data_IF_094409125128
#
_entry.id   IF_094409125128
#
_cell.length_a   1.000
_cell.length_b   1.000
_cell.length_c   1.000
_cell.angle_alpha   90.00
_cell.angle_beta   90.00
_cell.angle_gamma   90.00
#
_symmetry.space_group_name_H-M   'P 1'
#
loop_
_entity.id
_entity.type
_entity.pdbx_description
1 polymer ?
#
# COMPACT_ATOMS: atom_id res chain seq x y z
N UNK A 1 19.00 44.83 -0.49
CA UNK A 1 19.69 43.94 0.08
C UNK A 1 18.59 42.94 0.56
N UNK A 2 18.41 41.98 -0.36
CA UNK A 2 17.44 40.25 0.57
C UNK A 2 18.62 40.05 1.40
N UNK A 3 17.66 40.09 2.51
CA UNK A 3 18.66 39.36 3.84
C UNK A 3 17.54 37.72 3.48
N UNK A 4 18.60 37.10 3.76
CA UNK A 4 18.54 35.46 3.53
C UNK A 4 17.46 35.13 4.43
N UNK A 5 16.84 34.32 4.49
CA UNK A 5 15.72 34.07 5.92
C UNK A 5 16.84 33.12 6.87
N UNK A 6 16.91 33.07 8.47
CA UNK A 6 17.81 32.91 9.06
C UNK A 6 17.33 31.13 8.79
N UNK A 7 18.95 30.31 8.74
CA UNK A 7 19.04 29.21 8.89
C UNK A 7 17.75 28.50 10.03
N UNK A 8 17.03 27.12 8.98
CA UNK A 8 16.25 26.34 9.80
C UNK A 8 17.06 25.31 10.03
N UNK A 9 17.05 25.25 12.17
CA UNK A 9 17.94 24.21 12.71
C UNK A 9 16.95 23.72 13.75
N UNK A 10 17.04 22.17 14.00
CA UNK A 10 17.03 21.16 13.16
C UNK A 10 16.64 21.24 11.32
N UNK A 11 17.36 21.66 10.09
CA UNK A 11 16.48 20.86 9.26
C UNK A 11 15.88 19.67 9.11
N UNK A 12 14.36 19.80 8.62
CA UNK A 12 13.19 18.62 8.67
C UNK A 12 14.07 17.71 7.67
N UNK A 13 13.57 16.19 8.15
CA UNK A 13 14.20 15.27 7.09
C UNK A 13 13.03 15.70 5.91
N UNK A 14 13.38 15.97 4.54
CA UNK A 14 13.02 16.00 3.16
C UNK A 14 11.84 14.31 2.93
N UNK A 15 11.72 13.48 3.59
CA UNK A 15 11.28 12.47 3.01
C UNK A 15 11.31 11.76 4.82
N UNK A 16 10.39 12.09 5.44
CA UNK A 16 9.93 11.07 7.00
C UNK A 16 9.57 10.03 6.32
N UNK A 17 9.10 9.27 5.17
CA UNK A 17 8.62 7.97 5.04
C UNK A 17 9.52 7.02 5.09
N UNK A 18 10.68 7.24 5.08
CA UNK A 18 11.71 6.61 4.51
C UNK A 18 11.78 5.75 6.03
N UNK A 19 11.93 6.00 7.03
CA UNK A 19 11.71 5.29 8.22
C UNK A 19 10.91 4.49 8.63
N UNK A 20 9.67 4.75 8.19
CA UNK A 20 8.92 3.58 8.48
C UNK A 20 8.70 2.37 8.24
N UNK A 21 8.86 1.60 9.44
CA UNK A 21 8.84 -0.20 9.38
C UNK A 21 7.31 -0.60 10.05
N UNK A 22 6.69 -1.65 9.34
CA UNK A 22 5.83 -1.89 9.72
C UNK A 22 6.35 -3.87 9.87
N UNK A 23 5.88 -4.49 11.53
CA UNK A 23 6.72 -5.80 11.59
C UNK A 23 5.25 -6.69 11.87
N UNK A 24 4.82 -7.69 11.29
CA UNK A 24 3.77 -8.71 11.92
C UNK A 24 4.88 -9.87 12.21
N UNK A 25 4.06 -11.35 12.40
CA UNK A 25 4.82 -12.26 12.81
C UNK A 25 5.99 -13.06 11.81
N UNK A 26 5.33 -12.95 10.34
CA UNK A 26 6.01 -13.16 9.25
C UNK A 26 6.49 -12.50 8.25
N UNK A 27 6.06 -11.09 8.47
CA UNK A 27 6.41 -10.19 7.63
C UNK A 27 7.04 -8.99 7.83
N UNK A 28 7.93 -8.50 7.33
CA UNK A 28 8.19 -7.41 7.11
C UNK A 28 8.10 -6.36 5.95
N UNK A 29 7.48 -4.93 6.18
CA UNK A 29 6.84 -4.22 5.17
C UNK A 29 7.85 -2.97 5.74
N UNK A 30 8.80 -2.79 4.32
CA UNK A 30 9.35 -1.28 4.63
C UNK A 30 8.98 -0.54 3.73
N UNK A 31 8.78 0.95 3.63
CA UNK A 31 8.40 1.63 2.61
C UNK A 31 10.05 1.77 1.95
N UNK A 32 9.67 1.98 0.56
CA UNK A 32 10.29 1.56 -1.02
C UNK A 32 11.24 2.58 -0.76
N UNK A 33 12.58 2.28 -1.24
CA UNK A 33 13.86 2.50 -1.84
C UNK A 33 14.08 1.92 -2.91
N UNK A 34 14.79 2.81 -3.47
CA UNK A 34 15.39 2.35 -4.84
C UNK A 34 16.30 0.60 -5.06
N UNK A 35 16.98 0.14 -4.33
CA UNK A 35 17.13 -1.16 -3.86
C UNK A 35 16.11 -1.91 -3.63
N UNK A 36 15.12 -1.39 -2.87
CA UNK A 36 14.14 -2.35 -2.50
C UNK A 36 13.09 -2.86 -3.61
N UNK A 37 12.65 -1.36 -4.93
CA UNK A 37 12.49 -1.80 -5.96
C UNK A 37 12.80 -2.36 -7.18
N UNK A 38 14.27 -2.25 -6.87
CA UNK A 38 15.09 -3.09 -7.81
C UNK A 38 14.85 -4.89 -7.75
N UNK A 39 14.47 -5.51 -6.28
CA UNK A 39 14.49 -6.40 -5.89
C UNK A 39 13.04 -6.84 -5.62
N UNK A 40 12.42 -6.05 -5.66
CA UNK A 40 10.72 -6.44 -6.24
C UNK A 40 10.39 -6.64 -7.97
N UNK A 41 11.20 -5.70 -8.76
CA UNK A 41 11.36 -6.51 -10.26
C UNK A 41 11.98 -7.46 -10.51
N UNK A 42 12.74 -7.68 -9.85
CA UNK A 42 13.94 -8.92 -9.98
C UNK A 42 12.83 -9.96 -9.08
N UNK A 43 11.98 -10.17 -8.43
CA UNK A 43 11.04 -11.14 -7.95
C UNK A 43 10.01 -11.07 -8.77
N UNK A 44 8.72 -10.57 -9.23
CA UNK A 44 7.95 -9.89 -10.32
C UNK A 44 8.65 -10.76 -11.70
N UNK A 45 9.98 -10.99 -11.93
CA UNK A 45 10.15 -11.19 -13.61
C UNK A 45 10.45 -12.84 -13.21
N UNK A 46 11.24 -13.13 -11.66
CA UNK A 46 11.41 -14.63 -11.33
C UNK A 46 10.31 -15.15 -11.55
N UNK A 47 9.24 -14.63 -10.86
CA UNK A 47 7.72 -15.44 -10.26
C UNK A 47 6.50 -15.24 -11.10
N UNK A 48 6.24 -14.09 -12.03
CA UNK A 48 5.24 -13.67 -12.34
C UNK A 48 4.54 -13.10 -11.23
N UNK A 49 2.82 -12.59 -11.08
CA UNK A 49 2.21 -12.27 -10.30
C UNK A 49 0.45 -13.44 -10.26
N UNK A 50 0.16 -13.48 -11.18
CA UNK A 50 -0.67 -14.21 -11.81
C UNK A 50 -0.45 -14.89 -13.24
N UNK A 51 -1.24 -15.95 -13.42
CA UNK A 51 -1.45 -16.67 -14.48
C UNK A 51 -1.79 -15.65 -16.02
N UNK A 52 -0.85 -15.68 -17.25
CA UNK A 52 -1.40 -15.31 -18.33
C UNK A 52 -2.84 -14.74 -18.75
N UNK A 53 -3.37 -15.84 -18.14
CA UNK A 53 -4.85 -16.33 -18.38
C UNK A 53 -6.09 -15.32 -17.71
N UNK A 54 -5.71 -14.37 -16.58
CA UNK A 54 -6.18 -13.81 -15.58
C UNK A 54 -5.72 -12.61 -15.60
N UNK A 55 -6.60 -11.48 -15.68
CA UNK A 55 -6.46 -10.35 -14.85
C UNK A 55 -6.86 -9.61 -13.82
N UNK A 56 -5.95 -9.77 -12.68
CA UNK A 56 -6.76 -9.29 -11.15
C UNK A 56 -6.18 -7.73 -10.79
N UNK A 57 -6.13 -6.96 -12.09
CA UNK A 57 -5.52 -5.44 -11.64
C UNK A 57 -6.81 -4.98 -12.48
N UNK A 58 -6.89 -3.60 -11.82
CA UNK A 58 -8.06 -2.63 -12.36
C UNK A 58 -7.00 -2.04 -14.02
N UNK A 59 -5.73 -1.75 -13.84
CA UNK A 59 -5.04 -1.44 -14.70
C UNK A 59 -4.07 -2.77 -15.15
N UNK A 60 -4.14 -3.55 -16.62
CA UNK A 60 -3.75 -4.33 -17.39
C UNK A 60 -2.65 -3.99 -16.76
N UNK A 61 -1.52 -3.44 -16.31
CA UNK A 61 0.01 -2.91 -16.11
C UNK A 61 0.79 -4.48 -16.07
N UNK A 62 1.01 -5.56 -15.61
CA UNK A 62 1.29 -6.75 -16.47
C UNK A 62 1.09 -7.01 -17.49
N UNK A 63 -0.23 -6.77 -18.56
CA UNK A 63 0.43 -7.01 -20.16
C UNK A 63 1.20 -6.62 -20.71
N UNK A 64 2.02 -5.33 -19.92
CA UNK A 64 3.63 -4.62 -20.74
C UNK A 64 4.59 -5.73 -21.05
N UNK A 65 4.54 -5.63 -21.84
CA UNK A 65 6.52 -6.11 -22.88
C UNK A 65 6.85 -6.98 -21.42
N UNK A 66 7.92 -8.10 -21.21
CA UNK A 66 8.58 -7.95 -20.47
C UNK A 66 9.95 -7.73 -20.13
N UNK A 67 10.34 -6.81 -21.17
CA UNK A 67 11.55 -6.08 -21.24
C UNK A 67 10.99 -4.71 -20.69
N UNK A 68 10.00 -4.11 -20.83
CA UNK A 68 9.76 -2.94 -19.59
C UNK A 68 8.85 -2.95 -18.91
N UNK A 69 7.94 -4.22 -18.66
CA UNK A 69 7.79 -4.68 -17.32
C UNK A 69 8.40 -3.63 -15.55
N UNK A 70 9.46 -3.86 -15.59
CA UNK A 70 10.22 -3.14 -14.83
C UNK A 70 10.30 -1.74 -14.51
N UNK A 71 10.46 -1.24 -15.89
CA UNK A 71 10.31 0.25 -16.02
C UNK A 71 8.99 0.88 -15.74
N UNK A 72 7.74 -0.29 -15.50
CA UNK A 72 6.52 0.37 -15.25
C UNK A 72 6.39 0.40 -13.77
N UNK A 73 6.71 -0.45 -13.20
CA UNK A 73 6.92 -0.52 -11.60
C UNK A 73 7.70 0.42 -10.90
N UNK A 74 9.05 0.55 -11.98
CA UNK A 74 9.69 1.71 -10.80
C UNK A 74 8.91 3.10 -11.41
N UNK A 75 8.51 3.18 -12.36
CA UNK A 75 7.93 4.52 -12.30
C UNK A 75 6.79 4.88 -11.89
N UNK A 76 5.70 4.06 -11.40
CA UNK A 76 4.73 3.41 -10.43
C UNK A 76 5.08 4.31 -9.55
N UNK A 77 6.40 3.28 -8.81
CA UNK A 77 6.84 3.86 -7.21
C UNK A 77 7.64 5.47 -7.54
N UNK A 78 8.58 6.07 -8.55
CA UNK A 78 8.69 7.50 -8.59
C UNK A 78 7.83 8.10 -8.83
N UNK A 79 6.66 7.79 -9.55
CA UNK A 79 4.91 9.07 -9.59
C UNK A 79 4.97 9.43 -8.44
N UNK A 80 4.08 7.82 -7.49
CA UNK A 80 4.04 8.41 -6.04
C UNK A 80 4.71 9.10 -5.15
N UNK A 81 5.52 8.76 -5.17
CA UNK A 81 7.05 10.09 -4.58
C UNK A 81 6.59 11.14 -4.86
N UNK A 82 6.54 11.67 -6.81
CA UNK A 82 6.74 12.99 -7.00
C UNK A 82 5.60 13.66 -6.88
N UNK A 83 4.64 12.79 -6.58
CA UNK A 83 3.15 13.27 -5.71
C UNK A 83 2.84 13.63 -4.54
N UNK A 84 3.46 12.79 -3.57
CA UNK A 84 3.45 12.99 -2.36
C UNK A 84 3.64 14.30 -1.79
N UNK A 85 2.11 15.22 -0.90
CA UNK A 85 1.95 15.81 0.09
C UNK A 85 0.73 15.63 0.76
N UNK A 86 0.64 16.73 2.06
CA UNK A 86 0.08 16.26 2.77
C UNK A 86 -1.50 16.05 2.69
N UNK A 87 -1.62 16.93 0.94
CA UNK A 87 -3.60 16.29 0.29
C UNK A 87 -3.49 15.09 -0.28
N UNK A 88 -1.77 14.73 -0.70
CA UNK A 88 -2.19 13.27 -1.20
C UNK A 88 -1.21 12.46 -1.06
N UNK A 89 -1.09 11.49 -0.82
CA UNK A 89 0.01 10.47 -0.33
C UNK A 89 -0.13 8.90 -0.93
N UNK A 90 0.84 8.16 -1.25
CA UNK A 90 0.92 6.48 -0.85
C UNK A 90 2.08 6.08 -0.10
N UNK A 91 1.46 5.25 0.76
CA UNK A 91 2.65 4.97 1.33
C UNK A 91 2.89 3.27 0.73
N UNK A 92 3.80 3.33 0.23
CA UNK A 92 4.65 2.48 -0.39
C UNK A 92 5.24 1.05 0.04
N UNK A 93 5.14 0.32 0.75
CA UNK A 93 5.63 -0.84 1.12
C UNK A 93 5.83 -1.93 0.79
N UNK A 94 7.18 -2.00 0.24
CA UNK A 94 7.82 -3.89 0.06
C UNK A 94 8.03 -4.68 1.13
N UNK A 95 7.41 -5.38 0.37
CA UNK A 95 6.96 -6.75 1.77
C UNK A 95 7.83 -8.22 1.78
N UNK A 96 7.82 -8.06 2.57
CA UNK A 96 9.14 -9.02 2.93
C UNK A 96 8.79 -10.62 3.67
N UNK A 97 9.31 -11.60 3.42
CA UNK A 97 8.92 -12.59 4.18
C UNK A 97 10.41 -13.50 4.35
N UNK A 98 10.53 -13.83 5.41
CA UNK A 98 12.08 -14.73 5.69
C UNK A 98 13.27 -13.95 4.67
N UNK A 99 12.91 -12.47 4.97
CA UNK A 99 14.36 -11.87 4.12
C UNK A 99 14.01 -11.25 2.53
N UNK A 100 13.53 -12.53 2.02
CA UNK A 100 12.87 -12.45 0.58
C UNK A 100 11.74 -11.83 0.37
N UNK A 101 11.88 -10.21 -0.42
CA UNK A 101 10.80 -9.51 -1.32
C UNK A 101 9.68 -10.94 -1.69
N UNK A 102 8.73 -10.72 -1.00
CA UNK A 102 7.36 -11.47 -2.03
C UNK A 102 5.93 -10.36 -2.54
N UNK A 103 6.28 -9.33 -2.13
CA UNK A 103 5.38 -8.71 -3.12
C UNK A 103 5.45 -6.28 -2.80
N UNK A 104 4.04 -6.22 -2.55
CA UNK A 104 3.82 -4.58 -2.75
C UNK A 104 2.65 -4.47 -1.71
N UNK A 105 2.75 -3.56 -0.74
CA UNK A 105 1.27 -2.98 -0.24
C UNK A 105 1.00 -1.57 -0.28
N UNK A 106 0.51 -0.91 -0.54
CA UNK A 106 -0.11 0.21 -0.75
C UNK A 106 -1.18 0.80 0.48
N UNK A 107 -0.71 1.85 1.20
CA UNK A 107 -2.22 2.74 1.25
C UNK A 107 -1.97 4.05 1.23
N UNK A 108 -3.06 4.79 0.74
CA UNK A 108 -3.23 5.81 -0.03
C UNK A 108 -4.17 6.78 0.93
N UNK A 109 -3.85 8.25 1.17
CA UNK A 109 -4.13 8.48 1.61
C UNK A 109 -4.88 10.24 0.50
N UNK A 110 -5.79 10.75 0.23
CA UNK A 110 -6.56 11.67 -0.50
C UNK A 110 -7.39 12.09 0.70
N UNK A 111 -6.94 13.82 0.72
CA UNK A 111 -7.10 14.60 1.80
C UNK A 111 -6.90 13.83 3.13
N UNK A 112 -6.19 13.25 3.77
CA UNK A 112 -6.20 12.44 5.18
C UNK A 112 -6.91 12.83 6.06
N UNK A 113 -6.17 14.01 6.32
CA UNK A 113 -6.23 15.28 7.80
C UNK A 113 -8.13 15.82 7.64
N UNK A 114 -8.89 15.44 6.25
CA UNK A 114 -9.90 15.61 6.47
C UNK A 114 -11.01 14.57 6.20
N UNK A 115 -10.73 13.43 5.77
CA UNK A 115 -11.04 12.76 5.55
C UNK A 115 -11.60 11.36 6.30
N UNK A 116 -9.97 11.25 7.03
CA UNK A 116 -9.79 10.10 7.73
C UNK A 116 -10.10 8.80 7.31
N UNK A 117 -10.29 8.81 5.68
CA UNK A 117 -10.14 7.49 4.68
C UNK A 117 -9.09 7.15 4.16
N UNK A 118 -8.91 5.86 4.04
CA UNK A 118 -7.56 5.49 3.09
C UNK A 118 -8.23 4.36 1.75
N UNK A 119 -7.12 4.02 1.37
CA UNK A 119 -7.23 3.15 0.12
C UNK A 119 -6.05 2.39 0.26
N UNK A 120 -6.46 1.60 -0.15
CA UNK A 120 -5.27 -0.15 0.25
C UNK A 120 -5.27 -0.98 -1.25
N UNK A 121 -4.22 -1.00 -1.90
CA UNK A 121 -3.99 -1.88 -3.21
C UNK A 121 -2.37 -2.80 -2.65
N UNK A 122 -2.21 -3.96 -3.36
CA UNK A 122 -1.58 -4.87 -3.12
C UNK A 122 -1.49 -5.99 -4.18
N UNK A 123 0.02 -6.39 -4.41
CA UNK A 123 -0.02 -7.65 -4.88
C UNK A 123 1.09 -8.85 -4.30
N UNK A 124 0.80 -9.86 -4.53
CA UNK A 124 1.83 -10.59 -4.17
C UNK A 124 2.71 -11.37 -5.92
N UNK A 125 3.86 -11.96 -5.58
CA UNK A 125 4.48 -12.63 -6.46
C UNK A 125 3.88 -13.87 -6.33
N UNK A 126 3.84 -14.94 -7.39
CA UNK A 126 3.04 -16.22 -7.22
C UNK A 126 3.79 -17.49 -6.32
N UNK A 127 5.03 -17.15 -6.34
CA UNK A 127 5.74 -18.12 -5.60
C UNK A 127 5.42 -17.69 -3.92
N UNK A 128 4.50 -16.10 -3.74
CA UNK A 128 4.31 -16.01 -2.57
C UNK A 128 2.95 -16.29 -2.14
N UNK A 129 1.93 -17.00 -2.73
CA UNK A 129 0.52 -16.69 -2.58
C UNK A 129 0.09 -18.07 -2.26
N UNK A 130 -0.75 -17.98 -1.70
CA UNK A 130 -1.89 -19.10 -0.87
C UNK A 130 -1.17 -19.78 0.97
N UNK A 131 -0.06 -18.63 1.04
CA UNK A 131 0.19 -18.91 2.31
C UNK A 131 -0.06 -17.72 3.55
N UNK A 132 -0.94 -17.22 3.52
CA UNK A 132 -1.90 -15.95 4.00
C UNK A 132 -0.93 -14.86 4.00
N UNK A 133 0.05 -14.95 3.03
CA UNK A 133 0.61 -13.34 3.47
C UNK A 133 -0.42 -11.59 3.05
N UNK A 134 -1.52 -12.53 1.81
CA UNK A 134 -2.50 -11.16 1.57
C UNK A 134 -3.11 -10.84 2.56
N UNK A 135 -3.07 -11.85 3.28
CA UNK A 135 -4.34 -11.41 4.35
C UNK A 135 -3.65 -10.59 5.43
N UNK A 136 -2.01 -11.07 6.07
CA UNK A 136 -1.91 -10.58 7.11
C UNK A 136 -1.07 -8.98 6.82
N UNK A 137 -0.48 -8.91 5.67
CA UNK A 137 0.14 -7.61 5.06
C UNK A 137 -1.01 -6.32 4.95
N UNK A 138 -2.18 -7.30 4.60
CA UNK A 138 -3.32 -6.15 4.08
C UNK A 138 -3.72 -5.55 5.89
N UNK A 139 -4.29 -6.63 7.20
CA UNK A 139 -4.10 -6.77 8.21
C UNK A 139 -3.00 -5.44 8.74
N UNK A 140 -1.80 -5.59 8.37
CA UNK A 140 -0.56 -4.73 9.39
C UNK A 140 -1.19 -3.21 8.51
N UNK A 141 -1.37 -3.01 7.56
CA UNK A 141 -1.70 -1.37 6.98
C UNK A 141 -3.01 -1.09 7.82
N UNK A 142 -3.86 -1.85 8.00
CA UNK A 142 -4.75 -1.41 8.55
C UNK A 142 -5.21 -1.39 9.94
N UNK A 143 -4.49 -2.07 10.42
CA UNK A 143 -4.13 -2.12 11.99
C UNK A 143 -3.49 -0.43 11.87
N UNK A 144 -2.36 -0.37 11.20
CA UNK A 144 -1.18 1.08 11.35
C UNK A 144 -1.88 2.41 11.20
N UNK A 145 -3.32 2.02 10.11
CA UNK A 145 -3.78 3.04 9.51
C UNK A 145 -5.22 3.72 10.72
N UNK A 146 -5.65 2.34 11.36
CA UNK A 146 -6.27 2.94 12.45
C UNK A 146 -5.93 2.84 13.47
N UNK A 147 -4.57 2.32 14.58
CA UNK A 147 -4.45 3.10 15.61
C UNK A 147 -3.53 3.84 15.74
N UNK A 148 -2.50 4.33 14.49
CA UNK A 148 -1.35 5.00 14.57
C UNK A 148 -1.68 6.13 13.39
N UNK A 149 -2.53 6.11 12.63
CA UNK A 149 -2.57 7.50 11.86
C UNK A 149 -3.97 8.19 11.75
N UNK A 150 -4.93 7.26 12.85
CA UNK A 150 -6.45 7.93 13.47
C UNK A 150 -7.53 7.71 12.22
N UNK A 151 -7.04 6.84 10.93
CA UNK A 151 -7.94 6.33 10.42
C UNK A 151 -9.73 6.25 10.74
N UNK A 152 -10.61 6.44 10.31
CA UNK A 152 -11.52 5.59 10.64
C UNK A 152 -12.52 4.82 9.59
N UNK A 153 -12.06 5.05 8.19
CA UNK A 153 -12.46 4.43 7.40
C UNK A 153 -11.68 3.99 6.27
N UNK A 154 -11.29 2.69 5.76
CA UNK A 154 -10.82 1.93 4.94
C UNK A 154 -11.28 1.00 3.73
N UNK A 155 -10.88 1.64 2.40
CA UNK A 155 -11.67 1.98 1.08
C UNK A 155 -10.41 0.29 0.70
N UNK A 156 -11.17 -0.28 -0.64
CA UNK A 156 -10.45 -1.34 -1.21
C UNK A 156 -11.07 -1.82 -2.37
N UNK A 157 -10.98 -1.68 -3.80
CA UNK A 157 -11.43 -2.71 -4.41
C UNK A 157 -11.08 -3.70 -5.46
N UNK A 158 -11.73 -4.47 -5.71
CA UNK A 158 -11.08 -5.60 -6.83
C UNK A 158 -11.85 -5.84 -8.04
N UNK A 159 -11.39 -6.29 -9.50
CA UNK A 159 -12.39 -6.55 -10.33
C UNK A 159 -12.54 -8.49 -10.22
N UNK A 160 -14.01 -8.07 -11.01
CA UNK A 160 -14.62 -9.55 -11.50
C UNK A 160 -13.31 -10.61 -11.98
N UNK A 161 -13.92 -11.69 -11.45
CA UNK A 161 -12.77 -12.53 -11.54
C UNK A 161 -11.28 -12.41 -10.60
N UNK A 162 -11.44 -12.26 -9.63
CA UNK A 162 -10.21 -11.73 -8.70
C UNK A 162 -11.04 -12.31 -7.19
N UNK A 163 -10.92 -13.59 -6.79
CA UNK A 163 -11.55 -14.34 -5.66
C UNK A 163 -10.74 -13.73 -4.71
N UNK A 164 -9.31 -13.84 -5.05
CA UNK A 164 -8.07 -14.24 -4.08
C UNK A 164 -8.82 -12.52 -2.86
N UNK A 165 -8.80 -11.67 -4.00
CA UNK A 165 -8.54 -10.65 -3.13
C UNK A 165 -10.46 -10.34 -2.44
N UNK A 166 -11.06 -10.61 -3.04
CA UNK A 166 -12.68 -11.01 -2.18
C UNK A 166 -12.38 -11.33 -0.98
N UNK A 167 -11.33 -12.67 -0.89
CA UNK A 167 -11.54 -13.72 0.24
C UNK A 167 -10.42 -12.80 1.47
N UNK A 168 -9.64 -11.76 0.39
CA UNK A 168 -9.04 -11.26 1.94
C UNK A 168 -9.64 -10.52 2.61
N UNK A 169 -10.85 -9.48 1.19
CA UNK A 169 -11.35 -8.48 2.42
C UNK A 169 -12.55 -8.94 3.02
N UNK A 170 -13.13 -10.06 2.35
CA UNK A 170 -14.17 -10.54 3.63
C UNK A 170 -13.64 -10.69 4.93
N UNK A 171 -12.27 -11.40 5.32
CA UNK A 171 -11.86 -12.30 6.05
C UNK A 171 -11.32 -10.72 7.20
N UNK A 172 -11.24 -9.50 6.66
CA UNK A 172 -10.70 -8.19 7.60
C UNK A 172 -11.86 -8.22 7.77
N UNK A 173 -13.49 -7.98 7.53
CA UNK A 173 -14.50 -7.40 7.83
C UNK A 173 -15.04 -6.55 7.18
N UNK A 174 -14.39 -5.86 5.05
CA UNK A 174 -14.56 -5.55 4.53
C UNK A 174 -16.34 -5.71 4.17
N UNK A 175 -17.21 -4.56 4.16
CA UNK A 175 -18.46 -4.71 3.23
C UNK A 175 -18.92 -3.86 2.02
N UNK A 176 -19.76 -4.76 1.50
CA UNK A 176 -19.89 -4.21 -0.14
C UNK A 176 -20.16 -2.62 0.08
N UNK A 177 -19.82 -2.04 -0.87
CA UNK A 177 -19.82 -0.28 -1.11
C UNK A 177 -20.01 -0.30 -2.12
N UNK A 178 -20.39 -1.55 -3.24
CA UNK A 178 -21.16 -1.23 -4.81
C UNK A 178 -20.28 -1.16 -5.38
N UNK A 179 -20.59 -0.76 -6.71
CA UNK A 179 -19.74 -2.14 -8.04
C UNK A 179 -19.59 -0.01 -9.41
N UNK A 180 -19.02 -0.63 -10.20
CA UNK A 180 -18.48 0.30 -11.27
C UNK A 180 -18.33 -0.57 -12.25
N UNK A 181 -18.30 0.07 -13.35
CA UNK A 181 -18.30 -0.26 -14.83
C UNK A 181 -16.75 0.39 -15.10
N UNK A 182 -15.88 -0.75 -15.47
CA UNK A 182 -14.14 -0.25 -15.74
C UNK A 182 -14.61 -0.85 -17.22
N UNK A 183 -12.99 -0.16 -17.93
CA UNK A 183 -12.61 -0.42 -18.92
C UNK A 183 -11.19 -1.07 -18.56
N UNK A 184 -11.25 -2.53 -19.43
CA UNK A 184 -9.88 -3.54 -18.96
C UNK A 184 -9.46 -3.38 -20.12
N UNK A 185 -8.93 -2.59 -20.81
CA UNK A 185 -8.22 -2.98 -22.30
C UNK A 185 -9.59 -2.94 -23.29
N UNK A 186 -9.79 -3.58 -24.06
CA UNK A 186 -10.82 -4.10 -25.29
C UNK A 186 -12.13 -4.71 -24.45
N UNK A 187 -11.97 -4.77 -22.94
CA UNK A 187 -12.86 -5.77 -21.83
C UNK A 187 -13.50 -5.02 -21.45
N UNK A 188 -15.19 -5.14 -20.99
CA UNK A 188 -16.13 -4.30 -20.19
C UNK A 188 -15.92 -5.05 -18.88
N UNK A 189 -15.61 -5.11 -17.36
CA UNK A 189 -14.95 -5.81 -16.74
C UNK A 189 -16.13 -4.79 -15.22
N UNK A 190 -16.72 -5.62 -14.49
CA UNK A 190 -17.12 -5.13 -13.05
C UNK A 190 -15.74 -4.67 -12.22
N UNK A 191 -16.09 -3.59 -11.47
CA UNK A 191 -14.78 -3.45 -10.90
C UNK A 191 -16.29 -3.39 -9.14
N UNK A 192 -16.02 -4.04 -8.10
CA UNK A 192 -16.42 -4.52 -6.76
C UNK A 192 -15.66 -3.47 -5.85
N UNK A 193 -16.60 -2.60 -5.10
CA UNK A 193 -15.58 -1.45 -4.47
C UNK A 193 -15.98 -2.29 -2.89
N UNK A 194 -15.07 -1.98 -1.63
CA UNK A 194 -15.75 -2.67 -0.17
C UNK A 194 -15.02 -1.40 0.38
N UNK A 195 -15.78 -1.44 1.69
CA UNK A 195 -15.28 -0.64 2.84
C UNK A 195 -15.68 -1.34 4.77
N UNK A 196 -14.23 -0.64 5.37
CA UNK A 196 -14.33 -1.26 6.54
C UNK A 196 -14.13 0.09 7.78
N UNK A 197 -15.10 -0.44 8.13
CA UNK A 197 -14.52 0.86 9.02
C UNK A 197 -13.70 0.27 10.57
N UNK A 198 -13.48 1.46 11.08
CA UNK A 198 -12.77 0.90 12.46
C UNK A 198 -12.82 0.08 13.25
N UNK A 199 -14.58 -0.37 13.39
CA UNK A 199 -15.07 -1.07 14.53
C UNK A 199 -15.39 -2.33 13.67
N UNK A 200 -15.53 -1.99 12.27
CA UNK A 200 -15.82 -3.61 11.51
C UNK A 200 -14.56 -4.16 11.73
N UNK A 201 -12.98 -4.03 11.84
CA UNK A 201 -11.97 -4.72 11.56
C UNK A 201 -11.31 -5.34 12.00
N UNK A 202 -11.74 -6.75 11.49
CA UNK A 202 -11.27 -8.03 12.20
C UNK A 202 -9.92 -8.20 12.29
N UNK A 203 -9.22 -7.95 13.75
CA UNK A 203 -8.09 -7.70 14.10
C UNK A 203 -7.65 -9.46 14.13
N UNK A 204 -6.12 -9.19 13.34
CA UNK A 204 -5.64 -10.12 13.84
C UNK A 204 -5.28 -10.27 15.58
N UNK A 205 -4.79 -11.82 15.79
CA UNK A 205 -4.26 -12.13 17.27
C UNK A 205 -3.11 -11.76 17.63
N UNK A 206 -2.34 -11.38 16.61
CA UNK A 206 -0.82 -10.62 17.06
C UNK A 206 -0.78 -8.98 16.87
N UNK A 207 0.31 -8.52 17.65
CA UNK A 207 0.33 -7.17 17.82
C UNK A 207 1.32 -6.62 16.45
N UNK A 208 0.58 -5.56 16.13
CA UNK A 208 2.09 -4.79 14.79
C UNK A 208 3.18 -4.04 15.64
N UNK A 209 3.81 -4.23 15.32
CA UNK A 209 5.30 -3.73 15.58
C UNK A 209 5.21 -2.34 14.77
N UNK A 210 5.74 -1.47 14.90
CA UNK A 210 5.19 0.08 13.83
C UNK A 210 6.66 0.72 14.74
N UNK A 211 7.88 1.10 13.86
CA UNK A 211 9.25 1.64 13.79
C UNK A 211 9.02 2.66 12.89
N UNK A 212 9.95 4.11 13.45
CA UNK A 212 9.94 5.37 12.30
C UNK A 212 8.68 5.85 12.36
N UNK A 213 7.54 5.80 12.47
CA UNK A 213 6.62 6.44 12.69
C UNK A 213 6.38 7.51 14.16
N UNK A 214 7.40 9.06 13.15
CA UNK A 214 7.42 10.40 13.70
C UNK A 214 6.70 10.75 13.73
N UNK A 215 6.50 12.24 14.92
CA UNK A 215 5.91 13.47 14.74
C UNK A 215 6.20 14.30 13.30
N UNK A 216 7.05 14.17 12.93
CA UNK A 216 7.50 14.75 11.23
C UNK A 216 6.44 13.81 10.34
N UNK A 217 6.75 13.03 10.56
CA UNK A 217 5.83 11.79 9.77
C UNK A 217 4.41 11.93 9.91
N UNK A 218 3.37 12.18 11.25
CA UNK A 218 1.96 11.85 11.51
C UNK A 218 1.97 13.66 10.60
N UNK A 219 2.91 14.57 10.82
CA UNK A 219 2.60 16.14 10.54
C UNK A 219 2.42 15.91 8.73
N UNK A 220 3.45 15.46 8.14
CA UNK A 220 3.62 15.02 6.77
C UNK A 220 2.61 14.32 5.94
N UNK A 221 1.78 13.27 6.71
CA UNK A 221 0.53 12.64 6.24
C UNK A 221 -0.84 13.16 6.93
N UNK A 222 -0.95 14.31 7.39
CA UNK A 222 -2.17 15.23 8.13
C UNK A 222 -2.63 14.29 9.10
N UNK A 223 -2.12 13.43 9.34
CA UNK A 223 -3.04 12.04 10.59
C UNK A 223 -2.12 12.74 12.19
N UNK A 224 -2.60 11.66 12.81
CA UNK A 224 -2.52 11.66 14.62
C UNK A 224 -1.44 11.53 14.75
N UNK A 225 -0.57 12.62 15.89
CA UNK A 225 0.38 12.18 16.33
C UNK A 225 0.96 10.86 16.86
N UNK A 226 2.81 10.39 16.68
CA UNK A 226 2.43 8.83 17.61
C UNK A 226 2.46 9.25 19.17
N UNK A 227 1.84 8.12 20.09
CA UNK A 227 1.49 8.22 21.48
C UNK A 227 2.76 7.87 21.63
N UNK A 228 3.08 9.12 22.91
CA UNK A 228 4.16 8.94 23.77
C UNK A 228 4.30 7.24 24.76
#
# INVERSE_FOLDING_TARGET
>A
MDVLPAPIDPVPDPWPMSGLILRTPRLELRIEDDASVRELIAAVHESGIHPSSEMPFRVPWTRADPRHLGRGIAQYVWSNRAKASPEWWTLQFVVRAEGRVVGLQDVVGDRFGVRREVATGSYLVRRAQDRGYGTEMRAAVLAFAFDHLGALVARSEYVEGNPRSAAVSARLGYRDDGTATIDHGDARVTEYRVLLTREAFVRPGWRLGVDGYTADLAGFLAADPPVS
#
